data_IF_466541311693
#
_entry.id   IF_466541311693
#
_cell.length_a   1.000
_cell.length_b   1.000
_cell.length_c   1.000
_cell.angle_alpha   90.00
_cell.angle_beta   90.00
_cell.angle_gamma   90.00
#
_symmetry.space_group_name_H-M   'P 1'
#
loop_
_entity.id
_entity.type
_entity.pdbx_description
1 polymer ?
#
# COMPACT_ATOMS: atom_id res chain seq x y z
N UNK A 1 18.86 6.20 4.68
CA UNK A 1 18.76 4.74 3.28
C UNK A 1 17.32 5.09 2.79
N UNK A 2 17.60 4.38 1.27
CA UNK A 2 16.40 4.13 0.83
C UNK A 2 15.77 3.08 1.26
N UNK A 3 14.50 2.68 1.43
CA UNK A 3 13.94 1.81 1.59
C UNK A 3 12.68 1.18 0.75
N UNK A 4 12.36 0.31 0.70
CA UNK A 4 11.75 -0.05 -0.32
C UNK A 4 10.40 -1.34 0.05
N UNK A 5 9.15 -1.03 0.52
CA UNK A 5 8.32 -2.44 0.93
C UNK A 5 7.53 -2.76 -0.06
N UNK A 6 7.65 -4.04 -0.43
CA UNK A 6 7.11 -4.46 -2.12
C UNK A 6 5.76 -5.56 -1.60
N UNK A 7 4.44 -5.56 -1.57
CA UNK A 7 3.88 -6.29 -1.39
C UNK A 7 2.65 -6.66 -2.69
N UNK A 8 1.89 -7.77 -2.11
CA UNK A 8 0.92 -7.78 -3.19
C UNK A 8 0.09 -6.92 -3.16
N UNK A 9 -1.00 -6.79 -2.43
CA UNK A 9 -2.48 -5.92 -2.06
C UNK A 9 -2.49 -4.67 -1.68
N UNK A 10 -2.96 -3.81 -1.80
CA UNK A 10 -2.89 -2.50 -0.78
C UNK A 10 -3.57 -2.80 0.71
N UNK A 11 -2.65 -2.78 1.86
CA UNK A 11 -2.87 -3.38 3.32
C UNK A 11 -1.92 -3.96 3.43
N UNK A 12 -1.38 -4.75 2.83
CA UNK A 12 -0.62 -5.99 3.35
C UNK A 12 0.48 -5.06 4.20
N UNK A 13 1.00 -4.06 3.75
CA UNK A 13 2.39 -3.21 4.72
C UNK A 13 1.29 -2.92 6.42
N UNK A 14 0.34 -2.68 5.89
CA UNK A 14 -0.72 -2.18 7.32
C UNK A 14 -0.35 -3.17 8.20
N UNK A 15 -0.41 -4.52 7.92
CA UNK A 15 -0.63 -5.68 8.53
C UNK A 15 0.61 -6.42 8.92
N UNK A 16 1.81 -6.56 8.02
CA UNK A 16 3.10 -6.94 7.94
C UNK A 16 3.96 -6.41 8.67
N UNK A 17 3.95 -4.97 8.10
CA UNK A 17 5.12 -4.38 8.38
C UNK A 17 5.49 -3.03 8.38
N UNK A 18 4.61 -2.41 8.55
CA UNK A 18 4.01 -0.70 9.05
C UNK A 18 4.90 0.20 10.33
N UNK A 19 4.75 -1.00 11.25
CA UNK A 19 5.61 -0.51 12.56
C UNK A 19 7.17 -0.44 12.61
N UNK A 20 7.39 -1.16 11.99
CA UNK A 20 8.92 -1.38 11.11
C UNK A 20 9.11 -0.12 10.30
N UNK A 21 8.31 -0.22 9.47
CA UNK A 21 9.07 1.15 8.24
C UNK A 21 8.52 2.48 8.97
N UNK A 22 7.43 2.79 9.96
CA UNK A 22 7.22 3.71 10.65
C UNK A 22 8.46 4.57 11.32
N UNK A 23 9.24 3.45 12.23
CA UNK A 23 10.53 3.70 12.98
C UNK A 23 11.60 3.99 11.86
N UNK A 24 11.75 2.86 10.82
CA UNK A 24 12.72 3.56 9.76
C UNK A 24 12.52 4.72 9.70
N UNK A 25 10.92 5.45 9.15
CA UNK A 25 10.89 7.20 8.68
C UNK A 25 11.33 7.45 9.75
N UNK A 26 10.91 7.71 10.88
CA UNK A 26 11.08 8.43 12.28
C UNK A 26 12.74 8.51 12.29
N UNK A 27 13.46 7.63 12.18
CA UNK A 27 14.56 7.83 11.87
C UNK A 27 15.48 7.99 11.07
N UNK A 28 14.80 9.01 10.09
CA UNK A 28 15.42 10.10 8.92
C UNK A 28 15.12 9.25 8.01
N UNK A 29 14.75 7.57 7.58
CA UNK A 29 15.01 7.26 6.05
C UNK A 29 13.46 7.31 5.49
N UNK A 30 14.18 7.64 3.89
CA UNK A 30 13.38 7.14 2.93
C UNK A 30 12.44 6.51 2.61
N UNK A 31 11.16 6.22 2.49
CA UNK A 31 10.78 5.24 3.04
C UNK A 31 9.18 5.27 1.60
N UNK A 32 9.07 3.79 0.80
CA UNK A 32 8.56 3.98 -0.23
C UNK A 32 8.03 2.40 -0.15
N UNK A 33 6.60 2.46 -0.50
CA UNK A 33 5.81 1.35 -0.36
C UNK A 33 5.09 1.21 -1.67
N UNK A 34 5.44 -0.36 -2.68
CA UNK A 34 4.72 -1.04 -3.55
C UNK A 34 3.98 -1.75 -3.83
N UNK A 35 2.57 -1.87 -4.44
CA UNK A 35 2.15 -2.89 -3.91
C UNK A 35 1.83 -3.98 -5.63
N UNK A 36 1.98 -4.86 -5.92
CA UNK A 36 1.28 -5.51 -7.30
C UNK A 36 -0.04 -4.94 -7.87
N UNK A 37 -0.86 -5.41 -6.87
CA UNK A 37 -2.05 -5.58 -7.34
C UNK A 37 -2.82 -3.91 -6.54
N UNK A 38 -3.69 -3.77 -7.35
CA UNK A 38 -4.80 -2.94 -7.05
C UNK A 38 -5.46 -3.06 -5.85
N UNK A 39 -6.31 -4.66 -5.29
CA UNK A 39 -6.96 -5.11 -4.52
C UNK A 39 -8.34 -4.99 -4.92
N UNK A 40 -8.91 -5.17 -6.60
CA UNK A 40 -9.82 -5.07 -7.21
C UNK A 40 -10.60 -6.19 -6.58
N UNK A 41 -10.58 -7.01 -5.93
CA UNK A 41 -11.46 -8.06 -5.76
C UNK A 41 -11.50 -8.23 -4.17
N UNK A 42 -11.03 -7.58 -3.27
CA UNK A 42 -11.05 -7.52 -1.86
C UNK A 42 -12.82 -7.15 -1.22
N UNK A 43 -14.04 -6.81 -2.22
CA UNK A 43 -15.37 -6.86 -1.68
C UNK A 43 -16.04 -7.31 -2.37
N UNK A 44 -17.28 -7.86 -2.09
CA UNK A 44 -18.56 -8.03 -2.66
C UNK A 44 -19.23 -7.45 -3.14
N UNK A 45 -19.53 -6.35 -2.84
CA UNK A 45 -20.54 -5.08 -2.84
C UNK A 45 -20.31 -4.41 -3.70
N UNK A 46 -19.13 -3.88 -3.66
CA UNK A 46 -18.19 -3.13 -4.34
C UNK A 46 -17.88 -3.35 -5.43
N UNK A 47 -18.19 -2.48 -7.02
CA UNK A 47 -17.48 -3.31 -8.46
C UNK A 47 -15.87 -3.33 -8.18
N UNK A 48 -14.75 -3.81 -9.15
CA UNK A 48 -13.71 -3.98 -9.19
C UNK A 48 -13.01 -2.93 -9.47
N UNK A 49 -13.79 -1.88 -9.96
CA UNK A 49 -12.72 -0.50 -10.54
C UNK A 49 -13.50 0.18 -9.79
N UNK A 50 -14.34 0.09 -9.15
CA UNK A 50 -14.30 1.47 -7.76
C UNK A 50 -13.52 1.27 -6.64
N UNK A 51 -13.65 -0.41 -6.76
CA UNK A 51 -12.39 -0.75 -5.31
C UNK A 51 -11.38 -0.53 -5.38
N UNK A 52 -10.78 -0.54 -6.46
CA UNK A 52 -9.18 -0.31 -7.32
C UNK A 52 -8.86 1.11 -6.98
N UNK A 53 -9.70 1.94 -7.23
CA UNK A 53 -9.68 3.50 -7.09
C UNK A 53 -9.73 3.60 -5.73
N UNK A 54 -10.20 3.01 -4.57
CA UNK A 54 -10.84 3.46 -3.20
C UNK A 54 -9.49 2.93 -2.29
N UNK A 55 -9.22 1.83 -3.07
CA UNK A 55 -8.23 0.96 -2.31
C UNK A 55 -6.69 2.07 -2.63
N UNK A 56 -6.50 2.35 -3.37
CA UNK A 56 -5.15 3.35 -4.29
C UNK A 56 -5.15 4.20 -3.51
N UNK A 57 -6.25 4.72 -3.02
CA UNK A 57 -6.53 6.04 -1.91
C UNK A 57 -6.30 5.80 -0.82
N UNK A 58 -6.83 5.28 -0.25
CA UNK A 58 -6.60 4.51 1.26
C UNK A 58 -5.15 4.24 1.47
N UNK A 59 -4.09 3.61 0.67
CA UNK A 59 -3.07 3.26 0.80
C UNK A 59 -2.08 4.39 0.25
N UNK A 60 -2.36 5.36 -0.14
CA UNK A 60 -1.70 6.94 -0.26
C UNK A 60 -1.80 7.74 1.05
N UNK A 61 -3.24 7.73 1.41
CA UNK A 61 -3.19 8.54 2.86
C UNK A 61 -2.67 7.24 3.91
N UNK A 62 -2.43 6.12 4.17
CA UNK A 62 -1.59 5.35 5.01
C UNK A 62 -0.39 5.72 4.95
N UNK A 63 0.19 5.63 3.40
CA UNK A 63 1.75 5.62 3.51
C UNK A 63 2.23 7.39 3.97
N UNK A 64 1.05 8.70 3.72
CA UNK A 64 1.70 9.51 4.42
C UNK A 64 1.61 9.95 5.54
N UNK A 65 0.60 8.95 6.83
CA UNK A 65 0.53 8.99 7.88
C UNK A 65 1.92 8.38 9.00
N UNK A 66 2.71 8.18 7.85
CA UNK A 66 4.37 7.85 8.49
C UNK A 66 5.44 8.32 7.59
N UNK A 67 4.84 9.00 6.94
CA UNK A 67 5.83 10.28 6.15
C UNK A 67 6.72 9.39 4.92
N UNK A 68 5.59 8.29 4.57
CA UNK A 68 6.09 7.44 3.09
C UNK A 68 5.65 7.77 1.83
N UNK A 69 6.28 7.24 1.19
CA UNK A 69 5.32 7.31 -0.01
C UNK A 69 4.84 6.00 -0.89
N UNK A 70 3.96 6.11 -1.40
CA UNK A 70 3.09 5.18 -2.22
C UNK A 70 3.15 5.07 -3.75
N UNK A 71 3.19 3.65 -4.51
CA UNK A 71 2.65 3.15 -5.88
C UNK A 71 2.11 2.17 -5.95
N UNK A 72 1.20 1.65 -6.84
CA UNK A 72 0.57 0.49 -6.96
C UNK A 72 1.02 0.26 -8.83
N UNK A 73 1.52 -0.84 -8.86
CA UNK A 73 1.66 -1.59 -10.28
C UNK A 73 -0.02 -1.53 -10.77
N UNK A 74 -0.63 -1.52 -10.28
CA UNK A 74 -2.10 -1.42 -10.89
C UNK A 74 -2.76 -2.88 -11.62
N UNK A 75 -1.56 -4.13 -11.25
CA UNK A 75 -2.67 -5.04 -11.88
C UNK A 75 -3.43 -5.48 -11.12
N UNK A 76 -4.15 -6.34 -11.77
CA UNK A 76 -5.98 -6.68 -11.24
C UNK A 76 -5.34 -7.96 -9.78
N UNK A 77 -6.20 -8.46 -9.08
CA UNK A 77 -6.11 -9.62 -7.84
C UNK A 77 -6.02 -10.76 -8.70
N UNK A 78 -5.51 -11.54 -8.72
CA UNK A 78 -5.66 -12.93 -9.24
C UNK A 78 -6.59 -13.73 -8.65
N UNK A 79 -7.10 -14.94 -9.64
CA UNK A 79 -8.31 -15.28 -8.86
C UNK A 79 -7.74 -16.93 -9.19
#
# INVERSE_FOLDING_TARGET
MRILAVHAHPDDVEFLCAGTLALLAKAGHEVHIATISNGDLGSVDISPEELAEIRKGEARKSASMIGATYTCLDFGDFR
#
